data_IF_714909972615
#
_entry.id   IF_714909972615
#
_cell.length_a   1.000
_cell.length_b   1.000
_cell.length_c   1.000
_cell.angle_alpha   90.00
_cell.angle_beta   90.00
_cell.angle_gamma   90.00
#
_symmetry.space_group_name_H-M   'P 1'
#
loop_
_entity.id
_entity.type
_entity.pdbx_description
1 polymer ?
#
# COMPACT_ATOMS: atom_id res chain seq x y z
N UNK A 1 21.36 5.04 13.74
CA UNK A 1 21.66 4.53 12.48
C UNK A 1 20.42 3.60 12.98
N UNK A 2 19.14 3.70 11.95
CA UNK A 2 18.34 2.66 12.28
C UNK A 2 18.70 1.37 11.57
N UNK A 3 18.56 0.25 12.27
CA UNK A 3 18.89 -1.25 11.82
C UNK A 3 18.41 -1.54 9.99
N UNK A 4 19.11 -2.04 9.43
CA UNK A 4 18.54 -2.31 7.99
C UNK A 4 18.36 -3.72 7.80
N UNK A 5 17.58 -3.69 7.16
CA UNK A 5 16.59 -5.64 6.93
C UNK A 5 16.84 -5.70 5.42
N UNK A 6 17.22 -6.17 5.03
CA UNK A 6 17.91 -6.49 3.18
C UNK A 6 17.00 -7.05 2.88
N UNK A 7 16.49 -7.35 1.74
CA UNK A 7 15.57 -7.46 0.68
C UNK A 7 15.92 -8.79 0.14
N UNK A 8 17.11 -9.93 0.62
CA UNK A 8 16.71 -11.19 0.64
C UNK A 8 15.65 -12.04 1.64
N UNK A 9 15.37 -11.42 2.46
CA UNK A 9 14.20 -12.22 3.33
C UNK A 9 12.84 -11.78 3.14
N UNK A 10 12.36 -12.55 1.79
CA UNK A 10 10.98 -12.12 1.47
C UNK A 10 9.56 -12.66 1.34
N UNK A 11 9.09 -12.74 1.40
CA UNK A 11 7.20 -13.52 1.12
C UNK A 11 6.50 -13.36 0.26
N UNK A 12 5.81 -13.98 -0.41
CA UNK A 12 5.15 -13.68 -1.63
C UNK A 12 3.56 -14.35 -1.30
N UNK A 13 3.25 -14.32 0.16
CA UNK A 13 1.94 -14.61 0.72
C UNK A 13 1.94 -14.31 2.00
N UNK A 14 1.20 -12.78 2.87
CA UNK A 14 0.91 -12.72 3.78
C UNK A 14 0.30 -14.12 4.67
N UNK A 15 1.11 -14.57 5.87
CA UNK A 15 0.77 -15.90 6.23
C UNK A 15 1.02 -15.63 7.72
N UNK A 16 0.26 -15.81 8.46
CA UNK A 16 0.69 -15.94 9.95
C UNK A 16 1.26 -16.87 10.35
N UNK A 17 1.64 -18.16 9.33
CA UNK A 17 2.26 -19.17 9.99
C UNK A 17 3.70 -18.97 9.23
N UNK A 18 4.10 -17.92 8.83
CA UNK A 18 5.92 -17.38 8.47
C UNK A 18 6.72 -17.26 9.81
N UNK A 19 7.89 -17.76 10.01
CA UNK A 19 8.95 -17.69 11.00
C UNK A 19 9.52 -16.12 10.40
N UNK A 20 8.99 -15.28 11.75
CA UNK A 20 9.53 -13.89 11.38
C UNK A 20 11.36 -13.75 11.04
N UNK A 21 11.05 -13.09 10.32
CA UNK A 21 12.85 -12.93 9.98
C UNK A 21 13.58 -11.46 10.94
N UNK A 22 12.60 -11.20 11.50
CA UNK A 22 12.90 -10.13 12.54
C UNK A 22 12.44 -9.96 13.70
N UNK A 23 12.88 -9.64 14.84
CA UNK A 23 11.82 -9.05 16.32
C UNK A 23 11.94 -7.84 16.46
N UNK A 24 11.35 -6.86 16.82
CA UNK A 24 11.31 -5.24 17.00
C UNK A 24 10.50 -5.20 18.19
N UNK A 25 11.41 -4.22 19.33
CA UNK A 25 10.00 -3.35 20.28
C UNK A 25 9.17 -2.78 19.16
N UNK A 26 8.19 -2.32 19.92
CA UNK A 26 6.76 -1.05 19.48
C UNK A 26 7.86 0.05 19.77
N UNK A 27 7.20 1.08 18.87
CA UNK A 27 8.22 2.28 18.73
C UNK A 27 9.56 2.12 17.80
N UNK A 28 9.96 1.35 17.31
CA UNK A 28 11.16 0.31 17.28
C UNK A 28 11.08 1.49 15.43
N UNK A 29 11.93 1.96 14.88
CA UNK A 29 12.68 2.81 13.62
C UNK A 29 13.63 2.02 13.00
N UNK A 30 12.82 1.06 11.48
CA UNK A 30 13.89 0.38 11.15
C UNK A 30 13.69 0.64 9.49
N UNK A 31 14.98 0.34 8.59
CA UNK A 31 14.72 0.70 7.19
C UNK A 31 14.72 -0.84 6.68
N UNK A 32 13.97 -0.89 5.40
CA UNK A 32 13.48 -2.18 4.73
C UNK A 32 14.27 -1.68 3.21
N UNK A 33 15.59 -2.74 2.60
CA UNK A 33 15.13 -2.98 1.51
C UNK A 33 14.06 -3.62 0.70
N UNK A 34 14.25 -3.43 -0.58
CA UNK A 34 12.37 -3.85 -1.64
C UNK A 34 13.56 -4.53 -2.42
N UNK A 35 13.35 -5.61 -3.51
CA UNK A 35 13.18 -5.50 -4.88
C UNK A 35 12.24 -4.88 -5.42
N UNK A 36 11.84 -4.56 -6.92
CA UNK A 36 11.19 -3.93 -7.50
C UNK A 36 10.19 -5.19 -7.56
N UNK A 37 8.85 -5.27 -7.82
CA UNK A 37 7.94 -6.05 -7.93
C UNK A 37 8.28 -7.55 -9.26
N UNK A 38 8.94 -7.41 -9.46
CA UNK A 38 9.84 -8.49 -10.23
C UNK A 38 10.68 -9.10 -10.12
N UNK A 39 10.97 -8.83 -8.87
CA UNK A 39 12.53 -9.34 -8.18
C UNK A 39 13.52 -8.90 -8.65
N UNK A 40 13.18 -7.91 -9.40
CA UNK A 40 14.63 -7.62 -10.64
C UNK A 40 15.07 -8.35 -11.78
N UNK A 41 14.11 -8.91 -12.04
CA UNK A 41 14.55 -9.96 -13.12
C UNK A 41 14.69 -9.35 -14.34
N UNK A 42 13.91 -7.79 -14.58
CA UNK A 42 14.08 -7.21 -15.62
C UNK A 42 14.76 -6.53 -15.50
N UNK A 43 15.94 -6.24 -16.11
CA UNK A 43 17.27 -5.09 -16.13
C UNK A 43 17.71 -4.59 -16.79
N UNK A 44 16.98 -5.12 -18.46
CA UNK A 44 17.01 -4.50 -19.90
C UNK A 44 16.07 -4.24 -20.77
N UNK A 45 16.33 -3.54 -22.28
CA UNK A 45 15.02 -3.74 -22.54
C UNK A 45 14.94 -5.17 -23.79
N UNK A 46 16.03 -5.66 -23.20
CA UNK A 46 16.15 -7.06 -23.98
C UNK A 46 15.81 -8.39 -23.63
N UNK A 47 15.34 -7.84 -22.22
CA UNK A 47 14.54 -9.05 -21.29
C UNK A 47 13.50 -8.89 -21.89
N UNK A 48 12.90 -10.15 -22.10
CA UNK A 48 11.69 -10.84 -22.40
C UNK A 48 10.85 -10.93 -21.55
N UNK A 49 9.96 -10.17 -21.04
CA UNK A 49 9.01 -10.18 -19.61
C UNK A 49 8.11 -11.75 -19.47
N UNK A 50 7.61 -11.97 -20.80
CA UNK A 50 7.43 -13.38 -21.20
C UNK A 50 8.23 -14.29 -20.68
N UNK A 51 9.79 -14.32 -19.89
CA UNK A 51 10.43 -15.37 -19.89
C UNK A 51 10.80 -15.02 -18.07
N UNK A 52 10.38 -14.42 -17.46
CA UNK A 52 10.62 -14.05 -16.20
C UNK A 52 10.13 -15.53 -15.61
N UNK A 53 10.40 -15.38 -13.71
CA UNK A 53 10.13 -16.17 -13.23
C UNK A 53 8.33 -15.79 -12.54
N UNK A 54 7.13 -16.00 -12.94
CA UNK A 54 6.30 -15.68 -12.46
C UNK A 54 5.71 -16.06 -10.98
N UNK A 55 6.76 -17.12 -10.45
CA UNK A 55 6.44 -17.43 -9.10
C UNK A 55 7.11 -16.73 -8.14
N UNK A 56 7.67 -15.95 -8.56
CA UNK A 56 8.80 -14.61 -7.81
C UNK A 56 8.15 -13.15 -8.43
N UNK A 57 7.27 -12.85 -8.03
CA UNK A 57 6.27 -11.94 -8.25
C UNK A 57 5.58 -11.03 -7.13
N UNK A 58 5.79 -9.48 -7.04
CA UNK A 58 5.50 -9.13 -5.54
C UNK A 58 6.25 -9.72 -4.68
N UNK A 59 7.49 -9.64 -4.44
CA UNK A 59 8.38 -9.53 -3.10
C UNK A 59 8.09 -8.82 -1.95
N UNK A 60 7.29 -9.03 -0.94
CA UNK A 60 7.54 -8.56 0.13
C UNK A 60 8.54 -8.53 1.33
N UNK A 61 9.41 -7.73 1.98
CA UNK A 61 10.76 -8.31 2.57
C UNK A 61 9.90 -7.90 3.86
N UNK A 62 9.95 -9.19 4.31
CA UNK A 62 9.62 -9.25 6.02
C UNK A 62 9.20 -11.01 6.20
N UNK A 63 8.50 -11.39 7.34
CA UNK A 63 7.69 -10.63 8.17
C UNK A 63 8.35 -10.13 9.29
N UNK A 64 8.20 -9.03 9.62
CA UNK A 64 8.69 -8.35 11.09
C UNK A 64 7.93 -8.57 12.09
N UNK A 65 8.31 -9.23 13.23
CA UNK A 65 7.65 -9.47 14.40
C UNK A 65 7.36 -8.18 15.46
N UNK A 66 6.34 -7.49 16.03
CA UNK A 66 6.66 -6.05 16.67
C UNK A 66 5.78 -6.53 18.02
N UNK A 67 6.89 -7.06 18.75
CA UNK A 67 7.04 -7.41 20.38
C UNK A 67 5.54 -6.60 20.95
N UNK A 68 4.76 -7.28 21.18
CA UNK A 68 3.64 -7.12 22.35
C UNK A 68 2.52 -6.78 21.27
N UNK A 69 2.11 -6.58 19.73
CA UNK A 69 1.24 -6.81 19.08
C UNK A 69 0.13 -7.94 19.21
N UNK A 70 -1.02 -7.91 19.48
CA UNK A 70 -1.62 -9.31 19.65
C UNK A 70 -3.29 -8.87 18.56
N UNK A 71 -3.83 -9.72 18.67
CA UNK A 71 -5.23 -10.04 17.64
C UNK A 71 -6.02 -9.13 18.32
N UNK A 72 -6.82 -8.01 17.55
CA UNK A 72 -7.39 -6.77 17.68
C UNK A 72 -6.81 -5.55 18.16
N UNK A 73 -5.44 -5.58 18.18
CA UNK A 73 -4.42 -4.15 18.57
C UNK A 73 -4.72 -3.51 17.38
N UNK A 74 -4.44 -1.98 16.59
CA UNK A 74 -3.54 -1.83 15.79
C UNK A 74 -2.05 -1.48 15.46
N UNK A 75 -1.53 -1.91 14.49
CA UNK A 75 -0.04 -1.60 14.12
C UNK A 75 0.07 -0.33 13.42
N UNK A 76 0.65 0.70 13.42
CA UNK A 76 0.33 2.22 13.10
C UNK A 76 2.20 1.86 12.84
N UNK A 77 1.69 2.12 11.45
CA UNK A 77 3.17 2.14 10.37
C UNK A 77 3.65 3.65 10.29
N UNK A 78 4.51 4.20 10.76
CA UNK A 78 4.84 5.91 9.98
C UNK A 78 5.60 5.43 8.96
N UNK A 79 5.48 6.02 7.73
CA UNK A 79 6.79 6.19 6.87
C UNK A 79 7.56 7.61 7.07
N UNK A 80 8.51 7.15 7.20
CA UNK A 80 9.51 9.02 7.41
C UNK A 80 10.28 8.85 6.41
N UNK A 81 10.51 7.57 5.67
CA UNK A 81 11.79 8.38 4.00
C UNK A 81 11.65 6.83 3.45
N UNK A 82 11.17 7.29 1.84
CA UNK A 82 11.26 6.58 0.63
C UNK A 82 12.86 6.49 0.10
N UNK A 83 13.53 5.69 -0.09
CA UNK A 83 14.47 5.55 -1.51
C UNK A 83 13.68 4.80 -2.44
N UNK A 84 14.23 4.99 -3.75
CA UNK A 84 14.20 4.35 -4.59
C UNK A 84 15.31 4.45 -5.34
N UNK A 85 15.86 3.10 -6.52
CA UNK A 85 17.09 2.99 -7.83
C UNK A 85 16.54 3.97 -8.54
N UNK A 86 17.46 4.28 -9.64
CA UNK A 86 17.68 5.21 -10.42
C UNK A 86 17.09 4.34 -12.10
N UNK A 87 16.19 3.66 -11.70
CA UNK A 87 15.71 2.66 -12.96
C UNK A 87 14.89 1.96 -12.35
N UNK A 88 13.64 1.95 -13.18
CA UNK A 88 12.35 1.63 -13.10
C UNK A 88 11.83 0.60 -14.28
N UNK A 89 11.01 0.10 -14.30
CA UNK A 89 10.60 -0.96 -14.97
C UNK A 89 8.87 -0.91 -15.20
N UNK A 90 8.57 -0.63 -16.68
CA UNK A 90 7.12 -0.96 -16.57
C UNK A 90 6.48 -2.33 -17.48
N UNK A 91 5.72 -2.63 -17.16
CA UNK A 91 5.04 -3.67 -17.68
C UNK A 91 3.14 -3.40 -18.36
N UNK A 92 3.27 -4.25 -19.09
CA UNK A 92 1.51 -4.51 -19.75
C UNK A 92 1.70 -5.55 -21.11
N UNK A 93 0.42 -6.14 -21.32
CA UNK A 93 0.34 -7.06 -22.28
C UNK A 93 -1.21 -7.87 -22.71
N UNK A 94 -1.57 -8.53 -23.52
CA UNK A 94 -2.83 -9.00 -23.49
C UNK A 94 -3.82 -9.22 -21.96
N UNK A 95 -4.58 -8.71 -22.35
CA UNK A 95 -5.75 -9.51 -21.23
C UNK A 95 -5.28 -8.58 -19.82
N UNK A 96 -4.24 -7.71 -19.92
CA UNK A 96 -3.68 -7.17 -17.94
C UNK A 96 -3.82 -5.70 -18.44
N UNK A 97 -4.65 -5.36 -17.10
CA UNK A 97 -4.74 -3.59 -17.16
C UNK A 97 -6.42 -3.84 -17.57
N UNK A 98 -6.65 -2.47 -17.76
CA UNK A 98 -8.06 -2.01 -18.38
C UNK A 98 -7.82 -2.20 -19.98
N UNK A 99 -6.55 -1.70 -20.52
CA UNK A 99 -6.18 -1.49 -21.98
C UNK A 99 -5.49 -2.86 -21.90
N UNK A 100 -5.62 -4.17 -21.59
CA UNK A 100 -5.30 -5.17 -22.06
C UNK A 100 -5.52 -5.82 -23.12
N UNK A 101 -7.00 -5.61 -23.50
CA UNK A 101 -7.53 -5.49 -24.58
C UNK A 101 -7.09 -5.36 -26.13
N UNK A 102 -5.87 -4.00 -26.33
CA UNK A 102 -5.28 -3.60 -26.94
C UNK A 102 -4.48 -4.08 -27.54
N UNK A 103 -3.80 -4.82 -27.08
CA UNK A 103 -2.22 -5.27 -27.09
C UNK A 103 -2.13 -6.51 -27.57
N UNK A 104 -1.28 -7.14 -28.39
CA UNK A 104 -1.47 -8.00 -29.08
C UNK A 104 0.16 -9.10 -27.91
N UNK A 105 0.81 -8.68 -27.39
CA UNK A 105 1.89 -9.11 -27.06
C UNK A 105 2.81 -8.11 -25.52
N UNK A 106 2.83 -9.31 -24.89
CA UNK A 106 3.67 -8.59 -23.41
C UNK A 106 4.79 -7.90 -23.91
N UNK A 107 4.43 -6.49 -23.22
CA UNK A 107 5.73 -5.17 -23.55
C UNK A 107 6.50 -4.93 -22.03
N UNK A 108 7.54 -4.28 -22.12
CA UNK A 108 8.17 -4.37 -20.56
C UNK A 108 9.33 -2.97 -21.49
N UNK A 109 9.31 -1.88 -20.66
CA UNK A 109 9.84 -0.58 -20.97
C UNK A 109 10.63 -0.31 -19.42
N UNK A 110 11.57 -0.42 -19.94
CA UNK A 110 12.89 0.65 -18.73
C UNK A 110 13.23 1.90 -18.35
N UNK A 111 12.47 2.34 -17.85
CA UNK A 111 12.38 4.58 -17.39
C UNK A 111 13.34 4.40 -16.50
N UNK A 112 14.39 5.14 -16.91
CA UNK A 112 15.51 6.01 -16.17
C UNK A 112 15.02 7.29 -15.43
N UNK A 113 15.26 6.76 -14.13
CA UNK A 113 14.99 7.92 -13.08
C UNK A 113 15.98 8.82 -13.10
N UNK A 114 15.97 10.48 -13.08
CA UNK A 114 16.86 10.93 -13.19
C UNK A 114 16.39 12.57 -12.35
N UNK A 115 16.91 12.72 -10.79
CA UNK A 115 16.64 13.65 -10.36
C UNK A 115 15.18 13.23 -9.33
N UNK A 116 14.39 14.40 -9.85
CA UNK A 116 12.81 14.06 -9.51
C UNK A 116 11.79 13.85 -10.62
N UNK A 117 12.39 13.27 -11.42
CA UNK A 117 11.84 12.44 -12.73
C UNK A 117 11.66 11.44 -12.88
N UNK A 118 10.82 10.97 -13.63
CA UNK A 118 11.03 9.28 -14.38
C UNK A 118 10.64 9.70 -16.10
N UNK A 119 12.36 9.44 -16.63
CA UNK A 119 12.35 9.81 -18.29
C UNK A 119 11.58 8.52 -18.85
N UNK A 120 9.92 9.09 -19.38
CA UNK A 120 9.52 7.89 -20.97
C UNK A 120 9.74 8.32 -21.87
N UNK A 121 10.20 9.35 -22.53
CA UNK A 121 10.57 9.15 -23.51
C UNK A 121 11.62 10.44 -23.67
N UNK A 122 11.86 11.12 -25.05
CA UNK A 122 12.52 12.07 -25.48
C UNK A 122 11.67 13.26 -25.07
N UNK A 123 10.54 13.39 -25.06
CA UNK A 123 9.17 14.05 -25.28
C UNK A 123 8.33 14.52 -23.13
N UNK A 124 8.19 13.05 -22.49
CA UNK A 124 7.64 12.71 -21.62
C UNK A 124 8.98 12.80 -20.12
N UNK A 125 9.02 13.61 -19.42
CA UNK A 125 9.52 13.63 -17.98
C UNK A 125 8.28 13.39 -16.87
N UNK A 126 8.24 12.39 -16.30
CA UNK A 126 7.03 12.48 -15.18
C UNK A 126 7.79 12.46 -14.12
N UNK A 127 6.68 13.50 -12.93
CA UNK A 127 7.43 13.74 -11.87
C UNK A 127 7.03 12.64 -11.11
N UNK A 128 8.09 12.42 -9.92
CA UNK A 128 8.13 11.27 -9.48
C UNK A 128 7.02 11.53 -8.24
N UNK A 129 6.42 10.57 -7.96
CA UNK A 129 5.45 10.52 -6.47
C UNK A 129 5.75 9.28 -6.42
N UNK A 130 6.75 8.62 -5.33
CA UNK A 130 7.24 7.71 -4.82
C UNK A 130 5.92 7.19 -3.56
N UNK A 131 5.96 5.77 -3.87
CA UNK A 131 4.49 5.30 -3.16
C UNK A 131 5.25 3.58 -2.70
N UNK A 132 4.71 3.32 -1.58
CA UNK A 132 4.65 1.63 -1.43
C UNK A 132 3.12 1.26 -1.77
N UNK A 133 3.73 0.01 -2.86
CA UNK A 133 2.40 -0.39 -3.50
C UNK A 133 2.29 -1.95 -2.65
N UNK A 134 2.60 -2.78 -2.63
CA UNK A 134 2.24 -3.85 -0.95
C UNK A 134 3.05 -3.74 -0.05
N UNK A 135 2.00 -3.10 1.00
CA UNK A 135 2.46 -3.14 2.70
C UNK A 135 1.10 -3.77 3.08
N UNK A 136 1.55 -4.58 4.50
CA UNK A 136 0.61 -5.27 5.20
C UNK A 136 0.87 -6.16 6.12
N UNK A 137 0.35 -6.53 7.18
CA UNK A 137 0.10 -7.81 8.24
C UNK A 137 0.00 -8.91 7.33
N UNK A 138 0.31 -10.34 8.21
CA UNK A 138 -0.83 -11.39 8.36
C UNK A 138 -1.95 -11.48 8.53
N UNK A 139 -2.75 -11.89 7.88
CA UNK A 139 -4.18 -11.87 8.00
C UNK A 139 -4.50 -13.24 8.87
N UNK A 140 -5.96 -13.02 9.25
CA UNK A 140 -6.45 -13.98 10.43
C UNK A 140 -6.79 -15.14 9.64
N UNK A 141 -7.49 -15.04 8.58
CA UNK A 141 -7.28 -16.56 7.71
C UNK A 141 -6.02 -17.11 7.13
N UNK A 142 -6.51 -18.02 6.13
CA UNK A 142 -5.65 -18.76 5.11
C UNK A 142 -4.91 -17.88 4.75
N UNK A 143 -3.13 -17.92 3.63
CA UNK A 143 -2.34 -17.35 3.28
C UNK A 143 -3.09 -16.15 2.28
N UNK A 144 -2.27 -15.31 1.96
CA UNK A 144 -2.64 -14.40 1.35
C UNK A 144 -1.61 -14.25 0.09
N UNK A 145 -1.66 -14.14 -1.09
CA UNK A 145 -1.13 -13.52 -2.22
C UNK A 145 -0.35 -11.87 -2.13
N UNK A 146 1.00 -11.86 -2.32
CA UNK A 146 1.68 -10.32 -1.69
C UNK A 146 0.61 -9.74 -2.96
N UNK A 147 0.37 -9.86 -4.17
CA UNK A 147 -0.25 -9.61 -5.41
C UNK A 147 -2.00 -9.32 -5.07
N UNK A 148 -2.74 -9.75 -3.67
CA UNK A 148 -3.91 -9.68 -3.72
C UNK A 148 -4.30 -8.88 -2.67
N UNK A 149 -4.96 -7.60 -2.35
CA UNK A 149 -5.08 -6.94 -1.25
C UNK A 149 -6.28 -7.60 -0.39
N UNK A 150 -6.57 -6.67 1.32
CA UNK A 150 -7.55 -6.85 1.67
C UNK A 150 -7.48 -6.42 3.02
N UNK A 151 -8.22 -6.81 3.90
CA UNK A 151 -7.76 -5.89 5.18
C UNK A 151 -6.95 -5.92 6.28
N UNK A 152 -6.47 -7.12 5.61
CA UNK A 152 -4.47 -6.96 6.34
C UNK A 152 -3.48 -5.76 5.75
N UNK A 153 -3.70 -5.66 4.48
CA UNK A 153 -3.71 -4.15 3.82
C UNK A 153 -3.15 -5.17 2.29
N UNK A 154 -1.62 -5.19 1.71
CA UNK A 154 -1.37 -6.29 0.90
C UNK A 154 -1.17 -5.40 -0.48
N UNK A 155 -1.23 -5.54 -2.29
CA UNK A 155 -0.87 -4.89 -2.58
C UNK A 155 -2.39 -3.76 -3.28
N UNK A 156 -2.32 -2.54 -2.31
CA UNK A 156 -3.32 -1.43 -2.13
C UNK A 156 -3.16 -0.84 -3.34
N UNK A 157 -1.45 -0.68 -4.15
CA UNK A 157 -1.30 0.66 -4.93
C UNK A 157 -2.02 1.69 -4.51
N UNK A 158 -1.67 2.52 -3.45
CA UNK A 158 -2.65 3.47 -3.22
C UNK A 158 -1.52 4.46 -3.15
N UNK A 159 -1.80 5.66 -3.95
CA UNK A 159 -0.47 6.77 -4.36
C UNK A 159 -0.71 7.61 -2.89
N UNK A 160 -1.58 7.53 -1.86
CA UNK A 160 -1.07 7.96 -0.80
C UNK A 160 0.03 7.58 0.29
N UNK A 161 -0.36 6.00 -0.19
CA UNK A 161 0.96 5.45 0.55
C UNK A 161 2.80 6.03 0.74
N UNK A 162 2.93 7.36 1.39
CA UNK A 162 4.37 7.88 0.28
C UNK A 162 4.76 8.33 1.65
N UNK A 163 5.90 8.80 1.68
CA UNK A 163 6.68 9.96 2.20
C UNK A 163 5.99 10.25 3.56
N UNK A 164 5.63 10.58 4.88
CA UNK A 164 5.29 11.14 5.90
C UNK A 164 3.99 10.71 5.90
N UNK A 165 3.09 9.72 5.41
CA UNK A 165 2.06 8.99 5.62
C UNK A 165 2.31 8.37 6.79
N UNK A 166 1.55 8.13 7.87
CA UNK A 166 0.98 6.89 8.86
C UNK A 166 0.03 5.66 8.23
N UNK A 167 0.35 5.03 8.62
CA UNK A 167 -0.75 3.16 7.99
C UNK A 167 -1.16 2.92 9.57
N UNK A 168 -2.35 2.30 9.69
CA UNK A 168 -2.95 1.91 10.81
C UNK A 168 -3.57 0.29 10.20
N UNK A 169 -3.11 -0.78 10.54
CA UNK A 169 -3.54 -1.51 9.82
C UNK A 169 -3.78 -2.70 11.14
N UNK A 170 -5.20 -3.00 10.81
CA UNK A 170 -5.78 -4.32 12.24
C UNK A 170 -4.64 -5.42 12.21
N UNK A 171 -4.59 -5.74 13.55
CA UNK A 171 -3.83 -6.99 13.97
C UNK A 171 -4.60 -8.10 14.19
N UNK A 172 -3.94 -9.02 13.80
CA UNK A 172 -4.78 -10.09 13.34
C UNK A 172 -3.92 -11.98 13.45
N UNK A 173 -2.90 -11.74 13.71
CA UNK A 173 -2.26 -12.25 14.52
C UNK A 173 -1.33 -11.80 15.11
N UNK A 174 -0.49 -12.57 16.43
CA UNK A 174 0.77 -12.71 17.16
C UNK A 174 1.61 -11.83 16.53
N UNK A 175 2.54 -10.66 17.12
CA UNK A 175 3.59 -9.63 16.51
C UNK A 175 3.06 -9.05 15.15
N UNK A 176 1.74 -9.14 14.81
CA UNK A 176 1.58 -8.91 13.32
C UNK A 176 1.87 -9.30 11.87
N UNK A 177 3.19 -9.69 12.14
CA UNK A 177 4.25 -10.16 10.94
C UNK A 177 4.26 -9.07 9.79
N UNK A 178 4.33 -7.60 9.98
CA UNK A 178 4.96 -6.85 8.94
C UNK A 178 5.52 -6.64 8.00
N UNK A 179 5.00 -6.78 6.17
CA UNK A 179 5.84 -6.12 5.59
C UNK A 179 5.57 -5.86 4.33
N UNK A 180 6.88 -5.38 3.87
CA UNK A 180 6.60 -4.13 2.51
C UNK A 180 7.31 -4.62 1.26
N UNK A 181 7.10 -4.25 0.41
CA UNK A 181 7.49 -3.89 -0.89
C UNK A 181 6.72 -3.12 -2.29
N UNK A 182 7.68 -3.82 -3.89
CA UNK A 182 6.55 -3.15 -4.24
C UNK A 182 6.84 -1.85 -4.90
N UNK A 183 7.82 -1.57 -5.02
CA UNK A 183 8.02 0.17 -4.67
C UNK A 183 7.41 1.28 -6.30
N UNK A 184 6.82 1.93 -6.07
CA UNK A 184 6.57 2.49 -7.59
C UNK A 184 7.43 4.35 -7.46
N UNK A 185 8.20 4.36 -8.60
CA UNK A 185 8.77 5.77 -8.43
C UNK A 185 7.61 6.50 -8.95
N UNK A 186 6.61 6.12 -9.52
CA UNK A 186 5.54 6.79 -10.09
C UNK A 186 4.37 5.97 -10.24
N UNK A 187 2.89 6.27 -10.00
CA UNK A 187 2.31 5.83 -10.31
C UNK A 187 0.72 6.80 -10.44
N UNK A 188 -0.23 6.53 -11.38
CA UNK A 188 -0.87 7.05 -11.58
C UNK A 188 -2.80 6.34 -10.47
N UNK A 189 -3.31 6.92 -10.24
CA UNK A 189 -4.88 6.16 -9.69
C UNK A 189 -5.24 5.30 -10.83
N UNK A 190 -5.94 4.32 -10.37
CA UNK A 190 -6.04 3.27 -11.19
C UNK A 190 -5.13 2.27 -11.74
N UNK A 191 -3.91 2.61 -11.87
CA UNK A 191 -2.84 1.56 -11.85
C UNK A 191 -3.30 1.27 -13.49
N UNK A 192 -4.04 1.55 -14.62
CA UNK A 192 -4.77 1.28 -15.54
C UNK A 192 -4.17 0.13 -16.44
N UNK A 193 -2.66 0.10 -16.36
CA UNK A 193 -1.79 -0.65 -17.39
C UNK A 193 -1.37 -1.85 -16.94
N UNK A 194 -1.38 -1.76 -15.49
CA UNK A 194 -1.20 -3.18 -14.86
C UNK A 194 0.44 -2.99 -14.24
N UNK A 195 0.64 -1.80 -14.53
CA UNK A 195 1.92 -1.45 -13.15
C UNK A 195 1.97 -0.02 -13.25
N UNK A 196 2.58 0.08 -11.98
CA UNK A 196 3.31 1.84 -11.87
C UNK A 196 4.63 2.05 -12.89
N UNK A 197 5.59 2.54 -12.16
CA UNK A 197 7.56 2.40 -12.80
C UNK A 197 7.80 1.95 -11.56
N UNK A 198 7.90 0.81 -11.58
CA UNK A 198 8.46 -0.43 -10.65
C UNK A 198 10.06 -0.33 -10.38
N UNK A 199 9.86 -0.42 -9.19
CA UNK A 199 11.65 0.07 -8.97
C UNK A 199 12.14 -0.76 -7.51
N UNK A 200 13.04 -1.20 -7.44
CA UNK A 200 13.53 -1.57 -6.15
C UNK A 200 13.78 -0.17 -5.15
N UNK A 201 13.57 -0.11 -3.73
CA UNK A 201 13.75 0.80 -2.52
C UNK A 201 14.14 0.44 -1.63
N UNK A 202 13.97 1.39 -0.82
CA UNK A 202 14.06 1.15 1.25
C UNK A 202 13.41 2.17 1.60
N UNK A 203 12.03 1.63 2.20
CA UNK A 203 11.73 2.65 3.12
C UNK A 203 12.01 2.47 4.79
N UNK A 204 12.19 3.69 5.05
CA UNK A 204 12.73 3.69 6.84
C UNK A 204 11.33 4.17 7.40
N UNK A 205 10.54 3.11 7.99
CA UNK A 205 9.19 3.08 9.04
C UNK A 205 9.72 3.38 10.65
N UNK A 206 8.62 3.72 11.02
CA UNK A 206 8.57 3.57 12.74
C UNK A 206 7.42 2.63 12.99
N UNK A 207 7.12 1.49 13.75
CA UNK A 207 6.50 0.44 13.52
C UNK A 207 5.93 0.43 15.58
N UNK A 208 5.10 1.14 15.99
CA UNK A 208 4.30 1.24 17.14
C UNK A 208 3.01 0.17 16.95
N UNK A 209 2.59 -0.59 18.30
CA UNK A 209 1.59 -1.09 18.61
C UNK A 209 0.67 -0.08 19.45
N UNK A 210 -0.76 0.20 18.82
CA UNK A 210 -1.87 0.87 19.66
C UNK A 210 -2.88 -0.08 19.94
N UNK A 211 -2.85 -0.31 21.37
CA UNK A 211 -4.15 -1.09 22.10
C UNK A 211 -5.61 -0.75 21.89
N UNK A 212 -6.43 -1.64 21.65
CA UNK A 212 -7.45 -1.48 21.96
C UNK A 212 -8.45 -0.59 20.88
N UNK A 213 -7.68 -0.63 19.48
CA UNK A 213 -7.96 0.57 18.65
C UNK A 213 -9.00 -0.12 17.40
N UNK A 214 -8.94 -1.38 17.44
CA UNK A 214 -10.20 -1.89 16.87
C UNK A 214 -10.58 -1.55 15.24
N UNK A 215 -9.90 -1.94 14.37
CA UNK A 215 -9.94 -1.48 13.01
C UNK A 215 -10.94 -3.14 11.90
N UNK A 216 -11.08 -2.49 11.05
CA UNK A 216 -11.67 -3.35 10.51
C UNK A 216 -10.43 -3.66 8.66
N UNK A 217 -10.42 -2.75 8.41
CA UNK A 217 -9.77 -2.45 7.23
C UNK A 217 -8.48 -1.34 7.50
N UNK A 218 -7.60 -1.23 6.87
CA UNK A 218 -6.45 -0.12 6.62
C UNK A 218 -7.30 1.12 7.15
N UNK A 219 -6.41 2.15 7.78
CA UNK A 219 -6.61 3.54 7.38
C UNK A 219 -5.92 4.11 7.84
N UNK A 220 -4.95 4.99 6.81
CA UNK A 220 -4.05 5.64 6.17
C UNK A 220 -4.47 7.46 7.03
N UNK A 221 -3.71 8.12 7.42
CA UNK A 221 -3.27 9.61 7.76
C UNK A 221 -2.36 10.18 7.04
N UNK A 222 -2.35 10.97 6.51
CA UNK A 222 -1.26 12.47 6.31
C UNK A 222 -1.69 13.99 6.64
N UNK A 223 -0.90 14.51 6.41
CA UNK A 223 -0.61 15.60 5.81
C UNK A 223 -2.08 16.78 5.50
N UNK A 224 -2.42 16.23 5.00
CA UNK A 224 -4.32 16.67 4.25
C UNK A 224 -5.73 15.98 5.18
N UNK A 225 -5.30 14.28 5.62
CA UNK A 225 -6.71 14.05 6.01
C UNK A 225 -6.59 12.48 6.04
N UNK A 226 -7.53 12.03 6.20
CA UNK A 226 -7.22 10.42 6.65
C UNK A 226 -8.49 9.64 5.28
N UNK A 227 -8.09 8.30 5.41
CA UNK A 227 -8.48 7.55 4.30
C UNK A 227 -8.65 5.79 4.88
N UNK A 228 -10.12 5.57 4.89
CA UNK A 228 -9.97 3.94 5.11
C UNK A 228 -9.70 3.58 3.49
N UNK A 229 -8.83 2.65 3.56
CA UNK A 229 -9.11 1.57 2.24
C UNK A 229 -9.08 0.60 2.23
N UNK A 230 -9.95 -0.04 1.05
CA UNK A 230 -10.61 -0.81 1.09
C UNK A 230 -10.80 -1.61 -0.20
N UNK A 231 -10.36 -2.98 0.01
CA UNK A 231 -10.54 -3.85 -1.18
C UNK A 231 -11.94 -4.62 -1.45
N UNK A 232 -12.44 -4.80 -2.94
CA UNK A 232 -13.52 -5.48 -3.19
C UNK A 232 -13.32 -6.36 -4.40
N UNK A 233 -14.18 -7.16 -4.60
CA UNK A 233 -14.24 -7.76 -6.35
C UNK A 233 -14.90 -6.63 -7.03
N UNK A 234 -15.49 -5.68 -6.72
CA UNK A 234 -15.68 -4.52 -7.87
C UNK A 234 -15.24 -3.24 -7.18
N UNK A 235 -14.79 -2.16 -7.92
CA UNK A 235 -15.17 -0.83 -7.48
C UNK A 235 -15.98 -0.34 -6.71
N UNK A 236 -17.56 -0.25 -7.15
CA UNK A 236 -18.80 -0.34 -6.22
C UNK A 236 -18.54 -0.78 -4.64
N UNK A 237 -18.11 -1.47 -4.44
CA UNK A 237 -18.40 -2.62 -3.20
C UNK A 237 -17.24 -1.92 -2.85
N UNK A 238 -16.14 -1.20 -3.28
CA UNK A 238 -14.61 -0.97 -2.13
C UNK A 238 -15.48 0.06 -1.78
N UNK A 239 -15.72 0.90 -2.99
CA UNK A 239 -15.82 2.41 -2.81
C UNK A 239 -16.79 2.71 -1.72
N UNK A 240 -18.50 1.88 -1.68
CA UNK A 240 -19.48 2.04 -0.58
C UNK A 240 -19.11 0.80 0.67
N UNK A 241 -17.88 0.52 1.14
CA UNK A 241 -17.31 -0.07 2.03
C UNK A 241 -16.22 1.19 2.43
N UNK A 242 -15.66 1.78 2.03
CA UNK A 242 -14.53 2.34 2.55
C UNK A 242 -15.70 3.89 3.22
N UNK A 243 -16.70 4.22 2.56
CA UNK A 243 -17.34 4.82 2.71
C UNK A 243 -18.30 4.64 4.48
N UNK A 244 -18.76 3.04 4.19
CA UNK A 244 -18.92 2.74 5.35
C UNK A 244 -18.23 3.36 6.86
N UNK A 245 -16.56 2.05 6.47
CA UNK A 245 -15.75 2.36 7.38
C UNK A 245 -15.62 3.39 7.91
N UNK A 246 -15.94 4.49 7.08
CA UNK A 246 -15.45 5.94 7.77
C UNK A 246 -16.45 6.76 8.56
N UNK A 247 -17.53 6.43 7.80
CA UNK A 247 -18.97 6.71 8.70
C UNK A 247 -19.33 6.18 9.95
N UNK A 248 -19.06 5.07 10.10
CA UNK A 248 -18.90 3.98 11.36
C UNK A 248 -17.51 4.83 12.50
N UNK A 249 -16.16 4.73 11.96
CA UNK A 249 -15.27 5.87 12.49
C UNK A 249 -16.22 6.98 12.92
N UNK A 250 -16.32 8.03 12.29
CA UNK A 250 -16.51 9.51 12.56
C UNK A 250 -17.73 9.43 13.34
N UNK A 251 -18.99 8.45 13.52
CA UNK A 251 -19.90 8.48 13.74
C UNK A 251 -19.73 8.52 15.19
N UNK A 252 -18.96 7.98 16.17
CA UNK A 252 -18.16 7.40 17.31
C UNK A 252 -17.52 8.79 17.81
N UNK A 253 -16.73 9.90 16.93
CA UNK A 253 -15.72 10.58 17.77
C UNK A 253 -16.72 12.37 16.82
N UNK A 254 -17.99 12.20 16.47
CA UNK A 254 -18.21 13.67 16.20
C UNK A 254 -19.04 13.86 17.05
N UNK A 255 -19.67 13.59 17.56
CA UNK A 255 -20.91 13.33 18.08
C UNK A 255 -22.02 14.05 17.28
N UNK A 256 -21.97 13.88 16.07
CA UNK A 256 -23.12 13.93 14.97
C UNK A 256 -24.10 13.05 15.08
N UNK A 257 -25.50 12.94 14.84
CA UNK A 257 -26.33 12.29 13.97
C UNK A 257 -25.78 12.03 12.90
N UNK A 258 -26.37 10.37 12.49
CA UNK A 258 -25.91 9.71 11.15
C UNK A 258 -27.03 11.05 10.03
N UNK A 259 -27.78 11.63 10.23
CA UNK A 259 -28.39 11.91 8.66
C UNK A 259 -26.84 13.06 8.41
N UNK A 260 -26.70 13.97 9.64
CA UNK A 260 -25.73 15.13 9.67
C UNK A 260 -24.41 14.69 9.26
N UNK A 261 -23.99 13.75 9.76
CA UNK A 261 -22.73 13.08 9.23
C UNK A 261 -22.38 12.51 7.47
N UNK A 262 -23.64 12.13 7.77
CA UNK A 262 -24.03 11.71 5.95
C UNK A 262 -23.71 12.83 4.84
N UNK A 263 -24.59 13.76 4.45
CA UNK A 263 -24.69 15.48 4.88
C UNK A 263 -23.03 15.83 4.44
N UNK A 264 -22.28 15.62 5.82
CA UNK A 264 -21.39 16.45 5.74
C UNK A 264 -19.98 15.68 4.84
N UNK A 265 -19.98 13.93 4.92
CA UNK A 265 -19.36 13.20 4.36
C UNK A 265 -19.25 13.63 2.70
N UNK A 266 -20.55 13.58 2.61
CA UNK A 266 -21.27 13.65 0.84
C UNK A 266 -20.70 14.78 0.59
N UNK A 267 -20.25 16.58 1.22
CA UNK A 267 -20.15 17.75 0.88
C UNK A 267 -18.73 17.57 0.74
N UNK A 268 -18.32 17.13 1.49
CA UNK A 268 -16.60 17.46 1.85
C UNK A 268 -15.57 16.37 1.63
N UNK A 269 -16.01 14.85 2.31
CA UNK A 269 -15.17 13.51 1.61
C UNK A 269 -15.26 13.32 0.60
N UNK A 270 -14.60 12.09 -0.10
CA UNK A 270 -14.13 12.10 -1.71
C UNK A 270 -13.83 10.78 -2.10
N UNK A 271 -14.67 10.28 -2.47
CA UNK A 271 -14.35 9.11 -2.41
C UNK A 271 -13.67 8.76 -3.98
N UNK A 272 -11.96 8.24 -3.84
CA UNK A 272 -11.11 7.96 -4.52
C UNK A 272 -10.67 6.40 -4.99
N UNK A 273 -10.27 6.26 -6.32
CA UNK A 273 -9.46 5.08 -6.65
C UNK A 273 -7.82 5.13 -6.44
N UNK A 274 -7.73 3.35 -5.92
CA UNK A 274 -6.45 3.50 -5.57
C UNK A 274 -5.74 2.50 -7.17
N UNK A 275 -6.27 1.11 -6.82
CA UNK A 275 -6.11 0.30 -8.68
C UNK A 275 -7.49 -0.20 -8.87
N UNK A 276 -7.54 -0.16 -10.05
CA UNK A 276 -8.88 -1.47 -10.56
C UNK A 276 -7.98 -2.77 -11.94
N UNK A 277 -7.05 -2.99 -11.02
CA UNK A 277 -6.14 -4.19 -12.20
C UNK A 277 -5.59 -5.56 -11.25
N UNK A 278 -5.95 -5.28 -10.59
CA UNK A 278 -5.72 -6.44 -9.21
C UNK A 278 -6.73 -7.60 -8.61
N UNK A 279 -6.64 -8.96 -8.40
CA UNK A 279 -7.57 -9.72 -8.41
C UNK A 279 -8.91 -8.90 -6.87
N UNK A 280 -8.68 -8.15 -6.76
CA UNK A 280 -9.30 -7.28 -6.02
C UNK A 280 -8.89 -5.65 -6.63
N UNK A 281 -10.53 -5.05 -6.74
CA UNK A 281 -10.42 -3.57 -6.58
C UNK A 281 -10.39 -2.49 -5.28
N UNK A 282 -9.51 -1.52 -5.37
CA UNK A 282 -9.13 -1.38 -4.46
C UNK A 282 -9.46 0.87 -4.03
N UNK A 283 -10.41 0.68 -3.51
CA UNK A 283 -11.48 2.22 -3.65
C UNK A 283 -10.44 3.05 -2.07
N UNK A 284 -10.91 4.32 -1.64
CA UNK A 284 -10.53 4.73 -0.26
C UNK A 284 -11.33 6.02 -0.77
N UNK A 285 -11.95 6.12 0.77
CA UNK A 285 -12.99 7.41 0.96
C UNK A 285 -12.09 8.31 2.01
N UNK A 286 -11.76 9.54 1.59
CA UNK A 286 -10.94 10.33 1.89
C UNK A 286 -11.69 11.59 2.77
N UNK A 287 -11.41 12.01 4.01
CA UNK A 287 -12.01 13.09 4.69
C UNK A 287 -10.74 14.05 5.23
N UNK A 288 -10.95 15.20 4.31
CA UNK A 288 -9.69 16.10 4.76
C UNK A 288 -9.66 16.53 6.55
N UNK A 289 -8.20 17.27 6.22
CA UNK A 289 -8.14 17.88 7.90
C UNK A 289 -9.16 18.19 8.31
N UNK A 290 -9.46 19.63 7.65
CA UNK A 290 -10.10 20.60 8.14
C UNK A 290 -11.68 20.41 8.46
N UNK A 291 -12.02 19.05 8.28
CA UNK A 291 -13.08 18.60 8.64
C UNK A 291 -13.04 17.91 10.01
N UNK A 292 -11.88 17.09 10.08
CA UNK A 292 -11.40 16.30 11.30
C UNK A 292 -11.07 17.65 12.74
N UNK A 293 -10.67 18.64 12.46
CA UNK A 293 -9.91 19.63 13.22
C UNK A 293 -11.36 20.13 13.72
N UNK A 294 -12.42 20.44 12.39
CA UNK A 294 -13.51 21.24 12.93
C UNK A 294 -13.96 19.96 14.19
N UNK A 295 -14.11 18.95 14.23
CA UNK A 295 -15.16 18.31 15.18
C UNK A 295 -13.98 17.96 16.28
N UNK A 296 -12.76 18.31 16.43
CA UNK A 296 -11.59 17.52 17.23
C UNK A 296 -11.51 16.27 17.56
N UNK A 297 -11.17 15.39 16.29
CA UNK A 297 -10.89 14.37 15.78
C UNK A 297 -9.94 13.19 16.11
N UNK A 298 -10.00 12.80 17.08
CA UNK A 298 -8.58 12.20 17.10
C UNK A 298 -8.64 10.59 16.99
N UNK A 299 -7.62 10.02 16.53
CA UNK A 299 -7.97 8.80 15.97
C UNK A 299 -7.47 7.51 16.60
N UNK A 300 -6.29 7.62 17.75
CA UNK A 300 -6.02 6.87 18.41
C UNK A 300 -5.56 7.39 19.42
N UNK A 301 -5.88 7.05 20.98
CA UNK A 301 -5.30 7.97 22.30
C UNK A 301 -3.56 7.47 22.19
#
# INVERSE_FOLDING_TARGET
MAETLACKDVIYAFDKTHEPVKRVESGTTIEIETYDCFENQVQSADTKIGGIDWERINPATGPIYVEGAQPGDVLKVRIEKLEIGNQGVMATGPDLGVLGHRQEEMASKIIPVEGDHAVFDDKLKIPLNKMIGVIGVAPEGEPVPCGTPGAHGGNMDTTLIAEGATLYFPVFAEGALFALGDFHAAMGDGEIGVSGIEVPGKATVTLEVVKEGALRHPLLENGDGIAFLVSKPTLDEAAKAAVEEMADFLLTRTGLGAADLAMMLSAAGQSQISQIVDPLMTARFFVPKYVLDAYNVTLFE
#
